data_IF_248460543756
#
_entry.id   IF_248460543756
#
_cell.length_a   1.000
_cell.length_b   1.000
_cell.length_c   1.000
_cell.angle_alpha   90.00
_cell.angle_beta   90.00
_cell.angle_gamma   90.00
#
_symmetry.space_group_name_H-M   'P 1'
#
loop_
_entity.id
_entity.type
_entity.pdbx_description
1 polymer ?
#
# COMPACT_ATOMS: atom_id res chain seq x y z
N UNK A 1 -26.60 8.07 -12.17
CA UNK A 1 -25.71 7.09 -11.44
C UNK A 1 -24.49 7.95 -11.36
N UNK A 2 -23.87 8.14 -10.26
CA UNK A 2 -22.71 8.88 -10.13
C UNK A 2 -21.71 8.29 -10.96
N UNK A 3 -20.86 9.64 -11.83
CA UNK A 3 -19.76 9.42 -12.91
C UNK A 3 -18.88 8.70 -12.10
N UNK A 4 -17.98 7.65 -13.54
CA UNK A 4 -16.24 7.08 -12.84
C UNK A 4 -15.75 8.08 -11.71
N UNK A 5 -15.20 7.99 -10.88
CA UNK A 5 -13.80 8.70 -10.54
C UNK A 5 -12.90 7.97 -10.22
N UNK A 6 -11.68 8.88 -9.87
CA UNK A 6 -10.31 8.48 -9.77
C UNK A 6 -9.42 9.43 -8.81
N UNK A 7 -9.53 9.04 -7.55
CA UNK A 7 -8.53 9.62 -6.33
C UNK A 7 -7.46 9.57 -6.30
N UNK A 8 -6.80 10.46 -6.66
CA UNK A 8 -5.25 9.90 -6.70
C UNK A 8 -4.29 10.27 -5.49
N UNK A 9 -4.68 11.74 -4.61
CA UNK A 9 -4.43 11.89 -3.16
C UNK A 9 -4.11 10.24 -2.41
N UNK A 10 -3.15 10.04 -2.08
CA UNK A 10 -2.67 9.47 -0.89
C UNK A 10 -3.39 9.56 0.27
N UNK A 11 -3.11 10.70 0.65
CA UNK A 11 -3.23 10.94 2.26
C UNK A 11 -4.75 11.26 2.01
N UNK A 12 -5.26 12.04 0.85
CA UNK A 12 -6.66 12.17 1.32
C UNK A 12 -8.03 10.60 1.57
N UNK A 13 -7.11 9.70 0.56
CA UNK A 13 -7.96 8.18 0.97
C UNK A 13 -7.50 7.50 2.33
N UNK A 14 -6.12 8.22 2.91
CA UNK A 14 -5.83 7.53 4.06
C UNK A 14 -6.55 7.95 4.87
N UNK A 15 -6.62 9.62 4.98
CA UNK A 15 -7.42 9.98 6.30
C UNK A 15 -9.13 9.84 6.18
N UNK A 16 -9.71 9.06 5.04
CA UNK A 16 -11.26 8.49 4.68
C UNK A 16 -10.98 7.35 6.01
N UNK A 17 -9.97 6.57 5.29
CA UNK A 17 -9.86 5.25 6.09
C UNK A 17 -9.36 5.11 7.59
N UNK A 18 -8.14 6.02 8.06
CA UNK A 18 -8.18 5.98 9.45
C UNK A 18 -9.04 6.09 10.42
N UNK A 19 -10.08 7.51 9.64
CA UNK A 19 -11.34 7.82 10.48
C UNK A 19 -12.67 6.65 10.69
N UNK A 20 -12.20 5.57 9.60
CA UNK A 20 -13.11 4.55 10.29
C UNK A 20 -12.75 3.48 11.22
N UNK A 21 -13.65 3.27 12.26
CA UNK A 21 -12.93 2.12 13.34
C UNK A 21 -12.56 0.60 13.16
N UNK A 22 -13.17 0.32 12.31
CA UNK A 22 -12.99 -0.85 11.09
C UNK A 22 -11.39 -0.93 10.72
N UNK A 23 -11.68 -0.13 9.88
CA UNK A 23 -10.57 0.04 8.85
C UNK A 23 -9.46 0.88 9.60
N UNK A 24 -9.85 1.89 10.40
CA UNK A 24 -8.20 2.41 10.57
C UNK A 24 -7.15 2.00 11.42
N UNK A 25 -7.63 0.68 11.69
CA UNK A 25 -6.65 -0.30 12.80
C UNK A 25 -5.46 -1.15 11.71
N UNK A 26 -5.65 -1.14 10.62
CA UNK A 26 -5.30 -1.43 9.47
C UNK A 26 -4.52 -0.68 8.85
N UNK A 27 -4.67 0.55 9.08
CA UNK A 27 -4.07 1.42 8.67
C UNK A 27 -2.26 2.13 9.24
N UNK A 28 -1.38 2.22 8.53
CA UNK A 28 -0.09 2.39 9.46
C UNK A 28 -0.14 3.88 9.70
N UNK A 29 0.72 3.94 11.02
CA UNK A 29 0.31 5.99 11.54
C UNK A 29 0.69 6.29 10.26
N UNK A 30 -0.01 7.14 9.93
CA UNK A 30 0.26 8.43 8.34
C UNK A 30 -0.36 9.64 8.75
N UNK A 31 0.65 10.48 8.41
CA UNK A 31 0.80 12.29 8.43
C UNK A 31 1.44 13.09 7.33
N UNK A 32 1.04 13.89 6.87
CA UNK A 32 1.52 14.96 6.27
C UNK A 32 2.79 15.08 6.60
N UNK A 33 4.22 14.97 5.77
CA UNK A 33 5.58 15.30 6.04
C UNK A 33 5.35 16.82 6.31
N UNK A 34 6.41 17.15 7.41
CA UNK A 34 7.02 18.03 7.92
C UNK A 34 8.23 17.57 8.65
N UNK A 35 9.32 18.71 8.49
CA UNK A 35 10.35 18.40 9.74
C UNK A 35 10.31 17.70 10.61
N UNK A 36 8.86 18.41 11.49
CA UNK A 36 8.59 18.00 12.68
C UNK A 36 7.78 16.66 12.81
N UNK A 37 6.59 16.89 12.13
CA UNK A 37 6.40 15.27 11.56
C UNK A 37 7.07 14.46 11.61
N UNK A 38 8.38 14.34 10.83
CA UNK A 38 9.94 13.43 10.50
C UNK A 38 10.11 12.83 12.17
N UNK A 39 10.61 14.29 12.64
CA UNK A 39 11.26 14.13 13.75
C UNK A 39 10.34 12.99 14.88
N UNK A 40 9.15 13.48 15.22
CA UNK A 40 8.10 12.82 15.77
C UNK A 40 7.84 11.59 15.56
N UNK A 41 7.53 11.36 14.07
CA UNK A 41 7.44 10.06 13.75
C UNK A 41 8.55 9.01 14.06
N UNK A 42 9.62 9.24 14.05
CA UNK A 42 11.13 8.88 14.12
C UNK A 42 11.67 8.52 15.74
N UNK A 43 10.97 9.48 16.46
CA UNK A 43 10.69 8.89 17.95
C UNK A 43 9.75 8.14 18.36
N UNK A 44 8.46 7.66 17.64
CA UNK A 44 7.63 7.02 17.67
C UNK A 44 7.91 5.65 17.47
N UNK A 45 8.67 5.38 16.15
CA UNK A 45 8.84 4.49 15.06
C UNK A 45 10.41 4.11 14.63
N UNK A 46 10.31 2.87 14.74
CA UNK A 46 12.32 2.37 14.65
C UNK A 46 12.12 2.78 12.72
N UNK A 47 11.39 2.69 12.16
CA UNK A 47 11.37 3.20 10.61
C UNK A 47 10.12 3.97 10.40
N UNK A 48 10.56 4.83 8.86
CA UNK A 48 9.45 5.49 8.31
C UNK A 48 9.41 5.53 7.02
N UNK A 49 8.63 5.18 6.54
CA UNK A 49 8.42 5.78 4.61
C UNK A 49 7.55 7.37 4.29
N UNK A 50 8.79 7.62 3.76
CA UNK A 50 8.60 9.40 3.20
C UNK A 50 7.97 9.12 1.56
N UNK A 51 6.52 9.54 1.00
CA UNK A 51 6.45 9.22 0.03
C UNK A 51 5.42 10.22 -0.65
N UNK A 52 5.41 10.47 -2.26
CA UNK A 52 5.15 11.40 -2.95
C UNK A 52 3.69 10.99 -2.34
N UNK A 53 2.21 12.33 -2.08
CA UNK A 53 1.23 11.91 -1.74
C UNK A 53 0.48 11.46 -3.00
N UNK A 54 0.72 11.96 -4.33
CA UNK A 54 0.51 12.11 -5.97
C UNK A 54 1.79 11.42 -6.39
N UNK A 55 1.82 9.77 -7.03
CA UNK A 55 2.83 9.22 -7.66
C UNK A 55 2.56 8.17 -8.08
N UNK A 56 2.92 7.01 -9.14
CA UNK A 56 3.10 5.96 -9.37
C UNK A 56 4.29 5.22 -9.22
N UNK A 57 4.43 3.91 -9.34
CA UNK A 57 5.13 3.13 -9.09
C UNK A 57 6.63 2.71 -8.50
N UNK A 58 6.01 3.36 -6.99
CA UNK A 58 7.27 3.44 -5.93
C UNK A 58 8.56 4.31 -6.31
N UNK A 59 7.99 5.28 -6.72
CA UNK A 59 9.23 6.40 -7.23
C UNK A 59 9.41 7.32 -6.20
N UNK A 60 10.58 7.48 -5.72
CA UNK A 60 10.87 8.77 -4.97
C UNK A 60 10.51 8.50 -3.10
N UNK A 61 10.83 7.23 -3.08
CA UNK A 61 10.38 6.85 -1.89
C UNK A 61 11.77 6.97 -1.03
N UNK A 62 11.30 7.27 0.44
CA UNK A 62 12.61 7.43 1.27
C UNK A 62 12.55 6.67 2.33
N UNK A 63 13.13 5.73 2.81
CA UNK A 63 13.28 5.05 3.85
C UNK A 63 14.24 5.70 4.99
N UNK A 64 13.44 6.13 6.38
CA UNK A 64 14.36 6.72 6.98
C UNK A 64 14.21 5.91 8.30
N UNK A 65 14.98 5.33 9.09
CA UNK A 65 15.36 4.62 10.53
C UNK A 65 16.16 5.18 11.28
N UNK A 66 16.15 5.47 12.96
CA UNK A 66 17.03 5.93 13.62
C UNK A 66 17.16 4.96 14.52
N UNK A 67 18.36 4.72 15.26
CA UNK A 67 19.19 3.86 15.89
C UNK A 67 18.82 4.61 17.55
N UNK A 68 18.91 3.80 18.53
CA UNK A 68 19.36 4.29 19.98
C UNK A 68 20.45 5.95 20.33
N UNK A 69 21.09 6.00 19.04
CA UNK A 69 22.18 6.45 19.56
C UNK A 69 21.36 8.21 18.62
N UNK A 70 20.30 8.31 18.46
CA UNK A 70 19.88 8.82 17.06
C UNK A 70 20.76 9.31 16.23
N UNK A 71 21.26 8.58 15.15
CA UNK A 71 21.60 8.70 14.00
C UNK A 71 20.65 7.77 13.03
N UNK A 72 20.57 8.55 11.84
CA UNK A 72 20.01 7.98 10.85
C UNK A 72 20.64 6.87 9.69
N UNK A 73 19.43 5.91 9.65
CA UNK A 73 20.04 5.41 8.54
C UNK A 73 18.66 5.83 7.25
N UNK A 74 19.34 6.56 6.13
CA UNK A 74 18.52 6.74 4.93
C UNK A 74 18.54 6.12 3.66
N UNK A 75 17.82 5.19 3.34
CA UNK A 75 17.49 4.59 1.95
C UNK A 75 16.63 5.32 0.81
N UNK A 76 17.53 5.84 -0.20
CA UNK A 76 16.46 6.18 -1.55
C UNK A 76 17.34 5.97 -2.38
N UNK A 77 16.52 5.36 -3.50
CA UNK A 77 16.44 4.70 -4.70
C UNK A 77 17.81 3.62 -4.56
N UNK A 78 19.23 3.37 -4.79
CA UNK A 78 19.59 2.56 -4.84
C UNK A 78 21.14 2.80 -3.45
N UNK A 79 20.54 4.37 -3.05
CA UNK A 79 22.02 4.74 -2.36
C UNK A 79 20.96 4.55 -0.70
N UNK A 80 22.21 4.60 0.14
CA UNK A 80 22.33 3.94 1.75
C UNK A 80 23.11 5.54 2.08
N UNK A 81 22.60 5.96 3.07
CA UNK A 81 23.39 6.71 3.98
C UNK A 81 23.07 5.99 5.33
N UNK A 82 24.03 5.96 6.16
CA UNK A 82 23.97 5.42 7.29
C UNK A 82 25.05 6.55 8.52
N UNK A 83 24.44 6.78 9.98
CA UNK A 83 25.01 7.41 10.87
C UNK A 83 24.64 8.89 10.59
N UNK A 84 23.78 9.07 10.10
CA UNK A 84 23.61 10.89 10.01
C UNK A 84 23.46 11.18 10.86
N UNK A 85 23.70 12.55 11.20
CA UNK A 85 22.26 12.75 12.88
C UNK A 85 20.82 13.29 12.33
N UNK A 86 20.07 13.58 12.86
CA UNK A 86 18.56 13.68 12.69
C UNK A 86 18.46 14.88 12.05
N UNK A 87 19.20 15.82 12.31
CA UNK A 87 18.77 17.35 11.67
C UNK A 87 19.59 17.35 10.72
N UNK A 88 20.35 17.11 10.48
CA UNK A 88 21.50 16.64 8.83
C UNK A 88 20.44 15.61 8.06
N UNK A 89 19.99 14.50 8.57
CA UNK A 89 18.83 13.48 7.84
C UNK A 89 17.77 14.09 7.60
N UNK A 90 17.10 15.25 8.41
CA UNK A 90 15.74 16.16 8.26
C UNK A 90 16.56 16.61 6.52
N UNK A 91 17.49 17.80 6.89
CA UNK A 91 17.71 18.34 5.89
C UNK A 91 17.90 17.93 4.60
N UNK A 92 18.71 16.58 4.38
CA UNK A 92 18.87 15.49 3.25
C UNK A 92 16.97 15.33 2.56
N UNK A 93 16.66 14.82 3.69
CA UNK A 93 15.27 14.12 3.11
C UNK A 93 14.85 15.69 2.40
N UNK A 94 14.88 16.62 3.06
CA UNK A 94 14.03 18.22 1.99
C UNK A 94 14.60 18.92 1.07
N UNK A 95 15.67 18.11 0.35
CA UNK A 95 16.89 18.26 -0.66
C UNK A 95 16.26 17.02 -1.67
N UNK A 96 15.85 15.85 -1.30
CA UNK A 96 15.53 14.81 -1.85
C UNK A 96 13.60 15.08 -2.46
N UNK A 97 13.39 15.75 -1.56
CA UNK A 97 11.81 16.04 -1.76
C UNK A 97 11.49 16.89 -3.10
N UNK A 98 10.65 16.93 -4.11
CA UNK A 98 10.47 17.06 -5.34
C UNK A 98 9.40 17.83 -5.41
N UNK A 99 8.35 17.35 -5.13
CA UNK A 99 6.83 17.63 -5.27
C UNK A 99 6.20 18.12 -4.06
N UNK A 100 4.96 19.12 -4.54
CA UNK A 100 4.10 19.88 -3.25
C UNK A 100 4.18 19.34 -1.91
N UNK A 101 3.42 18.01 -2.21
CA UNK A 101 3.12 17.06 -1.01
C UNK A 101 3.25 15.29 -0.34
N UNK A 102 3.92 15.76 0.20
CA UNK A 102 4.76 13.89 0.60
C UNK A 102 3.71 13.58 2.05
N UNK A 103 3.36 12.65 2.24
CA UNK A 103 3.22 11.89 3.50
C UNK A 103 4.71 11.25 4.19
N UNK A 104 4.26 11.25 5.37
CA UNK A 104 4.73 10.28 6.34
C UNK A 104 4.41 9.06 6.96
N UNK A 105 4.53 7.65 6.48
CA UNK A 105 4.07 6.46 7.18
C UNK A 105 4.92 5.74 8.16
N UNK A 106 4.47 4.99 9.22
CA UNK A 106 5.35 3.96 9.66
C UNK A 106 5.69 2.81 9.17
N UNK A 107 6.73 2.71 9.04
CA UNK A 107 7.11 0.79 8.53
C UNK A 107 6.68 -0.07 9.36
N UNK A 108 6.41 -0.65 8.42
CA UNK A 108 5.91 -2.15 9.46
C UNK A 108 6.59 -3.58 9.34
N UNK A 109 7.13 -3.94 10.35
CA UNK A 109 7.69 -5.48 9.76
C UNK A 109 6.68 -6.99 9.14
N UNK A 110 7.53 -6.51 8.05
CA UNK A 110 6.71 -7.90 7.03
C UNK A 110 6.84 -9.03 7.06
N UNK A 111 6.10 -10.13 7.25
CA UNK A 111 6.21 -11.36 6.97
C UNK A 111 6.65 -11.75 5.83
N UNK A 112 7.83 -12.61 5.55
CA UNK A 112 8.94 -13.00 4.63
C UNK A 112 8.71 -14.61 4.09
N UNK A 113 9.47 -14.37 2.77
CA UNK A 113 9.80 -15.74 1.77
C UNK A 113 11.27 -15.81 2.36
N UNK A 114 11.63 -16.74 2.39
CA UNK A 114 13.67 -16.48 2.21
C UNK A 114 14.15 -15.70 2.58
N UNK A 115 13.63 -14.47 3.62
CA UNK A 115 14.30 -13.70 4.43
C UNK A 115 13.80 -12.40 3.69
N UNK A 116 13.06 -12.35 2.26
CA UNK A 116 12.24 -11.24 1.96
C UNK A 116 11.02 -11.16 1.96
N UNK A 117 10.75 -9.91 2.37
CA UNK A 117 9.27 -8.95 2.65
C UNK A 117 8.85 -9.23 1.12
N UNK A 118 7.90 -9.75 1.38
CA UNK A 118 6.37 -9.41 0.25
C UNK A 118 4.93 -8.80 0.81
N UNK A 119 4.33 -8.30 -0.29
CA UNK A 119 3.09 -7.73 -0.07
C UNK A 119 1.94 -8.04 -1.21
N UNK A 120 1.03 -7.70 -0.57
CA UNK A 120 -0.04 -8.60 -1.05
C UNK A 120 -0.91 -7.44 -1.97
N UNK A 121 -1.65 -8.04 -3.31
CA UNK A 121 -1.74 -7.26 -4.10
C UNK A 121 -3.45 -7.37 -4.14
N UNK A 122 -4.78 -7.14 -3.75
CA UNK A 122 -6.13 -7.28 -3.53
C UNK A 122 -6.69 -6.51 -4.32
N UNK A 123 -6.87 -6.75 -5.61
CA UNK A 123 -8.48 -6.43 -6.48
C UNK A 123 -9.60 -6.71 -5.91
N UNK A 124 -10.28 -5.37 -6.00
CA UNK A 124 -11.37 -5.07 -5.91
C UNK A 124 -12.70 -4.67 -6.51
N UNK A 125 -13.89 -4.73 -6.88
CA UNK A 125 -14.70 -4.61 -8.31
C UNK A 125 -15.71 -4.51 -8.04
N UNK A 126 -16.63 -3.34 -8.66
CA UNK A 126 -17.93 -3.26 -8.57
C UNK A 126 -18.61 -3.42 -9.85
N UNK A 127 -18.79 -4.07 -10.13
CA UNK A 127 -19.13 -4.54 -11.34
C UNK A 127 -20.73 -4.18 -11.76
N UNK A 128 -22.03 -4.55 -10.75
CA UNK A 128 -23.31 -4.14 -10.48
C UNK A 128 -23.27 -3.15 -9.14
N UNK A 129 -23.71 -3.69 -8.67
CA UNK A 129 -23.85 -2.90 -6.93
C UNK A 129 -23.18 -3.43 -6.39
N UNK A 130 -22.66 -4.23 -6.05
CA UNK A 130 -21.60 -4.79 -4.56
C UNK A 130 -20.29 -4.91 -4.96
N UNK A 131 -19.22 -4.49 -3.97
CA UNK A 131 -17.75 -4.95 -3.99
C UNK A 131 -17.80 -6.18 -4.36
N UNK A 132 -16.90 -6.79 -4.70
CA UNK A 132 -16.57 -7.87 -4.83
C UNK A 132 -15.09 -8.30 -5.06
N UNK A 133 -14.37 -8.93 -4.04
CA UNK A 133 -12.86 -9.37 -3.91
C UNK A 133 -12.99 -10.29 -5.38
N UNK A 134 -12.04 -9.50 -6.15
CA UNK A 134 -11.71 -10.47 -7.25
C UNK A 134 -10.63 -10.95 -7.76
N UNK A 135 -9.30 -10.43 -7.79
CA UNK A 135 -8.14 -11.11 -7.62
C UNK A 135 -6.99 -10.60 -6.64
N UNK A 136 -6.43 -11.74 -6.05
CA UNK A 136 -5.02 -11.53 -5.00
C UNK A 136 -4.05 -11.89 -5.78
N UNK A 137 -2.96 -11.50 -5.28
CA UNK A 137 -1.52 -11.65 -5.92
C UNK A 137 -0.75 -11.31 -4.81
N UNK A 138 0.96 -11.77 -4.52
CA UNK A 138 1.85 -11.37 -3.73
C UNK A 138 2.50 -11.35 -4.65
N UNK A 139 3.40 -9.75 -4.04
CA UNK A 139 4.64 -9.12 -4.63
C UNK A 139 6.00 -9.28 -3.49
N UNK A 140 6.59 -9.86 -3.99
CA UNK A 140 8.21 -9.84 -3.95
C UNK A 140 9.31 -9.11 -4.16
N UNK A 141 9.77 -7.99 -2.94
CA UNK A 141 10.54 -7.02 -3.79
C UNK A 141 12.06 -7.74 -4.43
N UNK A 142 12.42 -7.04 -5.46
CA UNK A 142 13.63 -7.26 -6.26
C UNK A 142 14.48 -6.98 -4.77
N UNK A 143 15.95 -7.84 -5.32
CA UNK A 143 17.15 -7.91 -4.21
C UNK A 143 17.63 -6.13 -4.42
N UNK A 144 18.14 -5.35 -3.09
CA UNK A 144 18.55 -4.61 -2.97
C UNK A 144 17.35 -2.89 -3.27
N UNK A 145 16.36 -3.26 -3.48
CA UNK A 145 15.30 -2.01 -3.25
C UNK A 145 14.11 -2.32 -2.02
N UNK A 146 13.89 -0.89 -1.56
CA UNK A 146 13.57 -0.65 -0.35
C UNK A 146 12.10 -1.16 -0.37
N UNK A 147 11.13 -0.94 -1.77
CA UNK A 147 9.92 -1.20 -2.20
C UNK A 147 9.57 -2.35 -3.00
N UNK A 148 8.54 -3.20 -2.61
CA UNK A 148 7.97 -4.09 -3.28
C UNK A 148 7.18 -3.53 -4.48
N UNK A 149 7.95 -2.91 -5.19
CA UNK A 149 7.10 -2.73 -6.82
C UNK A 149 7.47 -3.82 -7.76
N UNK A 150 6.03 -4.26 -8.50
CA UNK A 150 6.12 -5.27 -9.57
C UNK A 150 6.76 -4.54 -10.73
N UNK A 151 6.45 -3.04 -11.16
CA UNK A 151 6.83 -2.36 -12.71
C UNK A 151 8.01 -2.29 -11.68
N UNK A 152 8.95 -2.76 -11.02
CA UNK A 152 10.51 -3.29 -11.18
C UNK A 152 11.24 -4.61 -10.94
N UNK A 153 10.51 -5.25 -11.73
CA UNK A 153 11.01 -6.76 -11.47
C UNK A 153 10.87 -7.67 -10.77
N UNK A 154 9.65 -7.59 -10.20
CA UNK A 154 9.19 -8.54 -8.84
C UNK A 154 8.32 -9.64 -9.16
N UNK A 155 9.18 -10.88 -8.81
CA UNK A 155 7.85 -11.99 -8.59
C UNK A 155 6.67 -12.02 -7.99
N UNK A 156 5.81 -12.34 -8.91
CA UNK A 156 4.60 -12.39 -8.85
C UNK A 156 4.36 -14.07 -8.40
N UNK A 157 3.39 -13.92 -7.26
CA UNK A 157 2.91 -15.39 -7.11
C UNK A 157 1.69 -15.32 -6.57
N UNK A 158 0.68 -16.64 -6.59
CA UNK A 158 -0.78 -16.45 -5.67
C UNK A 158 -0.66 -16.49 -4.24
N UNK A 159 -1.54 -15.79 -3.68
CA UNK A 159 -1.50 -15.32 -2.49
C UNK A 159 -1.11 -16.66 -1.56
N UNK A 160 -2.03 -17.62 -1.94
CA UNK A 160 -2.26 -18.65 -1.31
C UNK A 160 -0.90 -19.55 -1.44
N UNK A 161 0.31 -19.55 -2.31
CA UNK A 161 1.63 -20.13 -2.06
C UNK A 161 2.56 -19.07 -1.75
N UNK A 162 2.28 -18.09 -1.64
CA UNK A 162 3.46 -16.98 -0.73
C UNK A 162 3.15 -17.41 0.79
N UNK A 163 1.63 -17.46 1.32
CA UNK A 163 1.47 -17.61 2.42
C UNK A 163 1.85 -19.14 2.80
N UNK A 164 1.83 -20.06 2.25
CA UNK A 164 2.56 -21.35 2.23
C UNK A 164 4.32 -20.99 2.33
N UNK A 165 4.72 -20.56 0.91
CA UNK A 165 5.98 -20.25 1.43
C UNK A 165 6.74 -19.60 2.37
N UNK A 166 5.84 -18.52 3.09
CA UNK A 166 6.24 -18.10 4.03
C UNK A 166 5.98 -18.74 5.78
N UNK A 167 5.66 -19.99 5.50
CA UNK A 167 5.64 -21.08 6.91
C UNK A 167 4.29 -21.24 7.26
N UNK A 168 2.94 -20.93 6.80
CA UNK A 168 1.68 -21.05 6.96
C UNK A 168 1.24 -22.59 6.06
N UNK A 169 0.17 -23.02 7.50
CA UNK A 169 -0.34 -24.25 6.48
C UNK A 169 -1.65 -23.54 5.89
N UNK A 170 -1.98 -24.82 5.38
CA UNK A 170 -3.29 -24.77 4.19
C UNK A 170 -4.02 -23.78 4.89
N UNK A 171 -4.70 -24.65 6.09
CA UNK A 171 -6.02 -24.18 6.62
C UNK A 171 -5.93 -22.06 7.19
N UNK A 172 -4.56 -22.40 7.61
CA UNK A 172 -3.89 -20.80 8.08
C UNK A 172 -3.92 -20.07 6.48
N UNK A 173 -3.78 -20.19 5.75
CA UNK A 173 -3.50 -19.38 4.45
C UNK A 173 -5.40 -18.96 3.88
N UNK A 174 -5.70 -20.34 3.65
CA UNK A 174 -7.25 -20.67 3.69
C UNK A 174 -7.71 -19.23 4.66
N UNK A 175 -7.66 -18.98 6.04
CA UNK A 175 -8.35 -18.06 7.09
C UNK A 175 -7.66 -16.80 6.51
N UNK A 176 -6.55 -16.54 6.49
CA UNK A 176 -5.71 -15.06 5.77
C UNK A 176 -6.42 -14.78 4.58
N UNK A 177 -6.64 -15.32 3.51
CA UNK A 177 -7.21 -15.17 2.58
C UNK A 177 -9.05 -14.40 2.30
N UNK A 178 -9.48 -14.95 3.31
CA UNK A 178 -10.92 -14.72 3.74
C UNK A 178 -10.90 -13.74 4.23
N UNK A 179 -9.84 -12.90 5.10
CA UNK A 179 -9.71 -11.89 5.87
C UNK A 179 -9.32 -10.93 5.16
N UNK A 180 -8.52 -11.08 4.19
CA UNK A 180 -7.76 -10.09 2.95
C UNK A 180 -9.26 -9.86 2.07
N UNK A 181 -9.97 -10.76 1.83
CA UNK A 181 -11.16 -10.71 0.47
C UNK A 181 -12.13 -9.41 1.59
N UNK A 182 -12.33 -9.99 2.83
CA UNK A 182 -13.51 -8.62 3.65
C UNK A 182 -13.23 -7.99 3.61
N UNK A 183 -11.19 -7.33 4.30
CA UNK A 183 -10.71 -5.97 4.28
C UNK A 183 -11.16 -5.62 2.81
N UNK A 184 -10.93 -5.98 1.81
CA UNK A 184 -10.62 -5.54 0.53
C UNK A 184 -12.08 -4.81 0.40
N UNK A 185 -13.06 -5.72 0.60
CA UNK A 185 -14.82 -5.19 0.20
C UNK A 185 -15.33 -4.55 1.73
N UNK A 186 -14.75 -3.99 2.80
CA UNK A 186 -15.25 -3.40 3.24
C UNK A 186 -13.97 -1.83 3.44
N UNK A 187 -13.16 -2.09 2.87
CA UNK A 187 -12.13 -0.73 2.47
C UNK A 187 -13.04 -0.02 1.68
N UNK A 188 -13.46 -1.12 0.41
CA UNK A 188 -13.61 -0.25 -0.67
C UNK A 188 -15.36 0.47 -0.43
N UNK A 189 -16.10 -0.23 0.52
CA UNK A 189 -17.57 0.12 0.94
C UNK A 189 -17.04 1.56 1.89
N UNK A 190 -15.91 1.26 2.23
CA UNK A 190 -15.27 2.51 3.04
C UNK A 190 -15.35 4.44 2.55
N UNK A 191 -14.35 3.86 1.31
CA UNK A 191 -13.90 4.45 0.25
C UNK A 191 -15.30 5.36 -0.51
N UNK A 192 -16.57 4.30 -1.03
CA UNK A 192 -17.42 4.45 -1.62
C UNK A 192 -18.59 5.70 -1.33
N UNK A 193 -18.02 5.79 0.29
CA UNK A 193 -19.26 6.64 1.09
C UNK A 193 -18.71 7.53 0.90
N UNK A 194 -17.22 8.44 0.64
CA UNK A 194 -16.70 9.31 0.55
C UNK A 194 -16.50 9.66 -1.08
N UNK A 195 -16.32 8.59 -2.12
CA UNK A 195 -16.33 8.76 -3.13
C UNK A 195 -17.25 7.83 -3.97
N UNK A 196 -18.21 8.10 -4.37
CA UNK A 196 -19.78 7.38 -4.79
C UNK A 196 -19.51 6.90 -6.09
N UNK A 197 -18.47 7.58 -6.43
CA UNK A 197 -18.07 7.41 -8.57
C UNK A 197 -17.06 6.14 -8.54
N UNK A 198 -16.52 5.33 -7.01
CA UNK A 198 -15.60 4.76 -7.33
C UNK A 198 -16.08 3.43 -7.70
N UNK A 199 -15.26 2.79 -8.60
CA UNK A 199 -15.93 1.00 -9.08
C UNK A 199 -14.98 -0.05 -9.41
N UNK A 200 -13.91 0.40 -9.25
CA UNK A 200 -12.37 -0.96 -8.78
C UNK A 200 -11.00 0.20 -7.86
N UNK A 201 -10.64 -1.05 -6.76
CA UNK A 201 -9.80 -0.60 -6.30
C UNK A 201 -8.59 -1.87 -6.15
N UNK A 202 -7.13 -1.19 -6.11
CA UNK A 202 -6.30 -2.58 -6.29
C UNK A 202 -5.64 -2.01 -4.54
N UNK A 203 -5.89 -2.63 -3.50
CA UNK A 203 -5.04 -2.91 -2.02
C UNK A 203 -3.85 -3.14 -2.28
N UNK A 204 -3.02 -2.16 -2.22
CA UNK A 204 -1.56 -2.84 -1.65
C UNK A 204 -1.54 -3.41 0.17
N UNK A 205 -1.24 -4.41 0.39
CA UNK A 205 -1.54 -4.96 1.92
C UNK A 205 -0.34 -5.81 2.32
N UNK A 206 -0.07 -5.82 3.32
CA UNK A 206 1.66 -6.57 4.20
C UNK A 206 0.66 -7.39 5.31
N UNK A 207 1.14 -8.29 5.57
CA UNK A 207 0.98 -9.52 6.84
C UNK A 207 1.91 -8.58 7.76
N UNK A 208 2.22 -8.39 8.98
CA UNK A 208 3.30 -8.30 10.04
C UNK A 208 3.78 -9.85 10.64
N UNK A 209 4.37 -10.05 11.20
CA UNK A 209 4.96 -11.03 11.80
C UNK A 209 3.69 -12.02 13.03
N UNK A 210 2.68 -11.02 13.56
CA UNK A 210 1.54 -11.76 14.15
C UNK A 210 0.06 -11.62 13.16
N UNK A 211 0.54 -12.22 12.01
CA UNK A 211 -0.38 -12.03 10.53
C UNK A 211 -1.77 -11.13 10.54
N UNK A 212 -1.67 -9.79 11.18
CA UNK A 212 -2.15 -9.01 10.74
C UNK A 212 -1.90 -8.06 9.89
N UNK A 213 -2.97 -7.89 9.27
CA UNK A 213 -2.99 -7.45 7.66
C UNK A 213 -3.30 -5.77 7.96
N UNK A 214 -2.06 -4.58 7.08
CA UNK A 214 -1.99 -3.45 6.85
C UNK A 214 -2.04 -2.76 5.65
N UNK A 215 -2.94 -2.23 5.28
CA UNK A 215 -3.01 -1.65 4.15
C UNK A 215 -2.38 -0.23 3.94
N UNK A 216 -1.17 -0.88 3.11
CA UNK A 216 -0.30 0.75 2.69
C UNK A 216 -0.63 1.52 1.77
N UNK A 217 -1.40 1.00 0.86
CA UNK A 217 -2.18 1.84 -0.37
C UNK A 217 -3.41 1.58 -0.97
N UNK A 218 -3.95 2.51 -1.58
CA UNK A 218 -5.32 2.05 -1.85
C UNK A 218 -5.22 2.93 -3.82
N UNK A 219 -4.85 2.19 -4.90
CA UNK A 219 -4.96 2.70 -6.07
C UNK A 219 -6.39 3.00 -6.20
N UNK A 220 -7.31 3.79 -6.79
CA UNK A 220 -8.38 3.74 -7.51
C UNK A 220 -8.75 3.51 -9.09
N UNK A 221 -7.19 3.74 -9.46
CA UNK A 221 -7.55 3.13 -11.14
C UNK A 221 -6.46 1.93 -11.20
N UNK A 222 -6.73 0.57 -10.33
CA UNK A 222 -5.59 -0.26 -10.40
C UNK A 222 -5.01 -0.89 -11.96
N UNK A 223 -3.68 -1.56 -11.97
CA UNK A 223 -3.48 -2.10 -13.73
C UNK A 223 -3.86 -3.23 -13.35
N UNK A 224 -4.73 -3.59 -14.70
CA UNK A 224 -5.26 -5.04 -14.75
C UNK A 224 -3.61 -6.19 -14.67
N UNK A 225 -3.83 -6.78 -13.62
CA UNK A 225 -2.84 -7.90 -13.81
C UNK A 225 -2.30 -8.48 -14.83
N UNK A 226 -1.83 -9.15 -15.74
CA UNK A 226 -1.59 -9.63 -16.57
C UNK A 226 -2.06 -11.05 -17.34
N UNK A 227 -2.64 -11.61 -18.17
CA UNK A 227 -3.83 -13.11 -18.34
C UNK A 227 -4.55 -13.08 -17.23
N UNK A 228 -5.42 -12.06 -16.21
CA UNK A 228 -6.18 -12.09 -15.40
C UNK A 228 -7.57 -11.93 -16.27
N UNK A 229 -8.20 -12.95 -16.80
CA UNK A 229 -9.39 -12.96 -17.65
C UNK A 229 -10.69 -12.39 -16.45
N UNK A 230 -10.75 -12.71 -15.41
CA UNK A 230 -11.74 -12.25 -13.99
C UNK A 230 -11.77 -10.72 -14.16
N UNK A 231 -10.24 -10.10 -13.70
CA UNK A 231 -10.23 -8.72 -13.43
C UNK A 231 -10.71 -7.60 -14.82
N UNK A 232 -10.56 -8.43 -16.29
CA UNK A 232 -10.61 -8.35 -17.23
C UNK A 232 -12.22 -8.14 -17.41
N UNK A 233 -12.77 -9.43 -17.44
CA UNK A 233 -14.31 -9.36 -17.63
C UNK A 233 -15.20 -8.47 -16.87
N UNK A 234 -14.78 -8.07 -15.49
CA UNK A 234 -15.60 -7.24 -14.68
C UNK A 234 -15.26 -5.62 -15.12
N UNK A 235 -13.88 -5.50 -15.84
CA UNK A 235 -13.90 -4.48 -16.23
C UNK A 235 -14.48 -3.83 -17.39
N UNK A 236 -15.03 -5.02 -18.13
CA UNK A 236 -15.50 -4.47 -19.44
C UNK A 236 -17.26 -4.10 -18.63
N UNK A 237 -17.82 -5.17 -18.05
CA UNK A 237 -19.03 -4.56 -17.67
C UNK A 237 -19.34 -2.84 -16.48
N UNK A 238 -17.79 -3.02 -15.92
CA UNK A 238 -17.92 -1.55 -15.22
C UNK A 238 -17.54 -0.36 -16.76
N UNK A 239 -16.75 -0.27 -17.85
CA UNK A 239 -16.47 0.41 -18.82
C UNK A 239 -18.37 0.67 -19.68
N UNK A 240 -18.98 -0.33 -20.00
CA UNK A 240 -20.01 -0.69 -20.54
C UNK A 240 -21.21 0.14 -19.56
N UNK A 241 -21.30 -0.06 -18.72
CA UNK A 241 -22.66 0.34 -17.93
C UNK A 241 -22.41 1.76 -17.41
N UNK A 242 -20.86 2.30 -17.56
CA UNK A 242 -20.26 4.06 -17.72
C UNK A 242 -20.78 4.38 -18.65
N UNK A 243 -20.87 3.85 -19.91
CA UNK A 243 -20.75 3.87 -21.65
C UNK A 243 -22.26 4.20 -21.87
N UNK A 244 -23.37 3.48 -21.37
CA UNK A 244 -24.75 3.27 -21.98
C UNK A 244 -25.39 4.49 -21.06
N UNK A 245 -25.08 5.56 -20.44
CA UNK A 245 -25.16 6.41 -19.87
C UNK A 245 -24.60 8.08 -19.62
N UNK A 246 -23.89 8.27 -20.60
CA UNK A 246 -23.10 9.42 -21.20
C UNK A 246 -23.58 9.81 -22.51
#
# INVERSE_FOLDING_TARGET
MTPYQVVRSKLDKTRVLQRDPEIGRHIPETVAYSPDNLAKMLAKHSGVFIKPDVGRKGNKIIYVAMDKKRRCLIHYDTRVQKGVPLPDAVHMVNRLITSQRYLIQQAIRLLQIDNVPFDLRINVQKPYSKWIATTSSARMRAPGKVVTNYAQGGTVLRTAEALEKAGLNRLQSQIILGRLKRLGEATAAVLSRKYPGLRELGLDVGLDQDLKPWIFEVNTMPQCPPGDKVFQYYRRIIIANSLLKS
#
